data_IF_314974383796
#
_entry.id   IF_314974383796
#
_cell.length_a   1.000
_cell.length_b   1.000
_cell.length_c   1.000
_cell.angle_alpha   90.00
_cell.angle_beta   90.00
_cell.angle_gamma   90.00
#
_symmetry.space_group_name_H-M   'P 1'
#
loop_
_entity.id
_entity.type
_entity.pdbx_description
1 polymer ?
#
# COMPACT_ATOMS: atom_id res chain seq x y z
N UNK A 1 -24.67 -10.80 18.73
CA UNK A 1 -23.25 -10.49 18.69
C UNK A 1 -22.80 -10.26 17.50
N UNK A 2 -23.21 -9.64 16.41
CA UNK A 2 -23.42 -10.10 14.90
C UNK A 2 -22.30 -8.46 14.76
N UNK A 3 -22.70 -7.74 15.25
CA UNK A 3 -21.77 -6.56 14.64
C UNK A 3 -20.44 -6.00 15.30
N UNK A 4 -20.14 -6.90 16.62
CA UNK A 4 -18.30 -7.07 16.77
C UNK A 4 -17.81 -7.98 15.78
N UNK A 5 -18.85 -9.11 15.49
CA UNK A 5 -18.14 -10.21 14.24
C UNK A 5 -17.48 -8.98 12.97
N UNK A 6 -18.66 -8.94 12.64
CA UNK A 6 -18.11 -7.69 11.39
C UNK A 6 -17.16 -6.83 11.49
N UNK A 7 -16.86 -5.94 12.46
CA UNK A 7 -16.27 -5.04 13.09
C UNK A 7 -14.67 -6.17 12.65
N UNK A 8 -14.08 -7.17 13.92
CA UNK A 8 -13.29 -7.62 13.64
C UNK A 8 -12.60 -7.93 12.23
N UNK A 9 -13.75 -8.17 11.18
CA UNK A 9 -14.04 -8.89 9.64
C UNK A 9 -13.18 -7.99 9.03
N UNK A 10 -13.71 -6.46 8.97
CA UNK A 10 -13.04 -5.31 8.66
C UNK A 10 -11.93 -4.86 9.28
N UNK A 11 -11.56 -5.17 10.31
CA UNK A 11 -10.06 -4.92 10.97
C UNK A 11 -8.83 -6.24 9.91
N UNK A 12 -9.66 -7.21 10.12
CA UNK A 12 -8.37 -7.81 9.37
C UNK A 12 -8.30 -7.83 7.77
N UNK A 13 -9.59 -7.84 6.98
CA UNK A 13 -9.14 -7.25 5.78
C UNK A 13 -8.75 -6.11 5.39
N UNK A 14 -8.72 -5.55 6.44
CA UNK A 14 -7.95 -3.99 6.29
C UNK A 14 -6.23 -4.26 6.16
N UNK A 15 -5.92 -5.03 8.11
CA UNK A 15 -4.92 -5.49 8.08
C UNK A 15 -3.99 -6.31 7.08
N UNK A 16 -4.78 -7.14 6.22
CA UNK A 16 -4.05 -7.76 5.55
C UNK A 16 -4.05 -7.38 4.12
N UNK A 17 -4.81 -6.21 3.74
CA UNK A 17 -5.01 -5.52 2.07
C UNK A 17 -3.73 -4.53 2.61
N UNK A 18 -3.03 -3.88 4.22
CA UNK A 18 -2.25 -3.00 4.03
C UNK A 18 -1.14 -3.86 4.05
N UNK A 19 -0.98 -5.30 4.61
CA UNK A 19 0.16 -5.85 4.89
C UNK A 19 0.78 -6.46 3.13
N UNK A 20 0.25 -6.98 1.98
CA UNK A 20 0.02 -6.84 0.87
C UNK A 20 0.63 -5.50 0.19
N UNK A 21 -0.08 -4.59 0.45
CA UNK A 21 0.53 -3.31 0.03
C UNK A 21 1.92 -3.17 0.23
N UNK A 22 2.26 -3.56 1.52
CA UNK A 22 3.61 -2.91 2.49
C UNK A 22 4.42 -3.73 1.59
N UNK A 23 4.23 -4.82 1.24
CA UNK A 23 5.07 -6.29 0.76
C UNK A 23 5.12 -5.89 -1.07
N UNK A 24 4.73 -4.99 -1.85
CA UNK A 24 4.62 -4.76 -3.13
C UNK A 24 5.06 -3.61 -3.41
N UNK A 25 5.57 -2.35 -1.96
CA UNK A 25 5.70 -1.18 -1.90
C UNK A 25 7.57 -1.62 -1.92
N UNK A 26 7.55 -2.47 -0.78
CA UNK A 26 9.26 -2.87 -0.26
C UNK A 26 9.53 -3.67 -1.71
N UNK A 27 9.44 -4.11 -2.43
CA UNK A 27 9.46 -4.82 -3.67
C UNK A 27 10.23 -4.41 -4.26
N UNK A 28 9.13 -3.02 -4.80
CA UNK A 28 9.21 -2.11 -6.40
C UNK A 28 10.22 -1.16 -5.81
N UNK A 29 10.83 -0.91 -4.43
CA UNK A 29 11.47 0.19 -4.44
C UNK A 29 12.81 -0.77 -4.05
N UNK A 30 12.93 -2.00 -4.03
CA UNK A 30 14.14 -2.73 -4.27
C UNK A 30 14.78 -2.72 -5.68
N UNK A 31 13.60 -3.31 -7.04
CA UNK A 31 13.87 -2.93 -7.31
C UNK A 31 14.40 -1.53 -8.49
N UNK A 32 13.63 -0.57 -7.95
CA UNK A 32 13.91 0.79 -8.07
C UNK A 32 15.43 1.09 -7.79
N UNK A 33 15.64 0.66 -6.35
CA UNK A 33 17.05 0.65 -5.69
C UNK A 33 18.11 0.12 -6.41
N UNK A 34 18.11 -0.99 -7.38
CA UNK A 34 18.93 -1.81 -8.54
C UNK A 34 18.72 -1.24 -9.62
N UNK A 35 17.95 -0.62 -9.86
CA UNK A 35 18.56 0.46 -11.08
C UNK A 35 18.46 1.68 -11.16
N UNK A 36 19.08 2.36 -10.19
CA UNK A 36 19.32 3.61 -9.79
C UNK A 36 20.80 4.23 -10.80
N UNK A 37 21.77 3.07 -11.06
CA UNK A 37 23.06 3.66 -11.13
C UNK A 37 23.14 3.15 -13.12
N UNK A 38 21.93 2.26 -13.72
CA UNK A 38 21.80 1.69 -14.96
C UNK A 38 20.59 2.42 -15.81
N UNK A 39 19.65 2.69 -15.37
CA UNK A 39 18.29 3.10 -16.21
C UNK A 39 17.62 3.87 -15.02
N UNK A 40 18.58 5.19 -14.94
CA UNK A 40 18.06 6.05 -13.65
C UNK A 40 16.20 6.77 -13.56
N UNK A 41 16.13 7.06 -15.18
CA UNK A 41 14.71 7.16 -15.65
C UNK A 41 13.74 6.06 -15.08
N UNK A 42 13.87 4.86 -15.33
CA UNK A 42 12.81 3.78 -15.25
C UNK A 42 12.39 3.38 -13.59
N UNK A 43 14.42 4.06 -12.60
CA UNK A 43 13.87 3.75 -11.14
C UNK A 43 13.10 4.91 -10.76
N UNK A 44 13.30 6.55 -11.17
CA UNK A 44 12.20 7.35 -10.96
C UNK A 44 10.97 7.08 -11.01
N UNK A 45 10.44 6.38 -12.22
CA UNK A 45 9.40 5.87 -12.47
C UNK A 45 8.67 5.36 -11.88
N UNK A 46 9.16 4.31 -11.24
CA UNK A 46 8.95 3.02 -10.11
C UNK A 46 8.95 3.99 -8.70
N UNK A 47 9.56 4.87 -8.46
CA UNK A 47 9.58 5.71 -7.15
C UNK A 47 8.22 6.42 -7.36
N UNK A 48 8.15 6.86 -8.71
CA UNK A 48 6.59 7.87 -8.49
C UNK A 48 5.70 6.84 -8.37
N UNK A 49 5.58 5.23 -8.77
CA UNK A 49 4.38 4.59 -8.59
C UNK A 49 4.57 4.19 -7.75
N UNK A 50 5.05 3.65 -6.80
CA UNK A 50 5.17 3.28 -5.27
C UNK A 50 4.70 4.70 -3.73
N UNK A 51 5.57 6.10 -4.67
CA UNK A 51 4.25 7.22 -3.64
C UNK A 51 3.09 7.21 -4.30
N UNK A 52 2.85 6.79 -5.40
CA UNK A 52 1.31 7.09 -5.92
C UNK A 52 0.10 5.66 -5.16
N UNK A 53 1.05 4.45 -5.33
CA UNK A 53 0.19 3.44 -3.95
C UNK A 53 -0.01 3.98 -2.89
N UNK A 54 1.14 4.60 -2.29
CA UNK A 54 0.87 4.95 -0.87
C UNK A 54 0.03 6.01 -0.48
N UNK A 55 -0.29 6.98 -1.39
CA UNK A 55 -1.20 7.90 -1.10
C UNK A 55 -2.78 7.47 -1.59
N UNK A 56 -3.16 6.56 -2.68
CA UNK A 56 -4.01 5.85 -2.74
C UNK A 56 -4.41 4.81 -1.56
N UNK A 57 -3.30 4.25 -0.89
CA UNK A 57 -3.66 3.11 0.56
C UNK A 57 -4.28 4.36 1.74
N UNK A 58 -3.06 5.59 1.98
CA UNK A 58 -3.67 5.97 2.76
C UNK A 58 -5.22 6.93 2.60
N UNK A 59 -5.69 7.20 1.43
CA UNK A 59 -6.97 7.89 1.25
C UNK A 59 -7.82 6.34 1.69
N UNK A 60 -7.67 5.37 0.96
CA UNK A 60 -8.59 4.04 1.17
C UNK A 60 -8.60 4.03 3.15
N UNK A 61 -7.17 4.27 3.96
CA UNK A 61 -7.50 3.97 5.43
C UNK A 61 -8.57 5.24 5.94
N UNK A 62 -8.19 6.22 5.18
CA UNK A 62 -8.96 6.90 5.49
C UNK A 62 -10.47 7.32 5.31
N UNK A 63 -10.94 6.83 4.37
CA UNK A 63 -12.26 6.51 3.93
C UNK A 63 -12.93 5.31 5.19
N UNK A 64 -12.65 4.12 5.11
CA UNK A 64 -12.85 3.23 6.53
C UNK A 64 -12.89 3.63 7.61
N UNK A 65 -12.12 5.01 8.03
CA UNK A 65 -11.93 5.52 9.46
C UNK A 65 -13.00 6.43 9.71
N UNK A 66 -13.69 7.10 8.50
CA UNK A 66 -14.85 7.77 8.60
C UNK A 66 -16.00 6.65 8.34
N UNK A 67 -16.13 5.94 7.76
CA UNK A 67 -17.33 4.55 8.00
C UNK A 67 -18.05 4.65 6.51
N UNK A 68 -17.59 5.19 5.87
CA UNK A 68 -17.27 5.33 4.13
C UNK A 68 -17.96 3.92 3.77
#
# INVERSE_FOLDING_TARGET
DTAAADLRRIERDLHDGAQARLVNLAMGLGLAKEKLLEDPDTAAEMVAEAHGEVKLALQELRDLARGI
#
